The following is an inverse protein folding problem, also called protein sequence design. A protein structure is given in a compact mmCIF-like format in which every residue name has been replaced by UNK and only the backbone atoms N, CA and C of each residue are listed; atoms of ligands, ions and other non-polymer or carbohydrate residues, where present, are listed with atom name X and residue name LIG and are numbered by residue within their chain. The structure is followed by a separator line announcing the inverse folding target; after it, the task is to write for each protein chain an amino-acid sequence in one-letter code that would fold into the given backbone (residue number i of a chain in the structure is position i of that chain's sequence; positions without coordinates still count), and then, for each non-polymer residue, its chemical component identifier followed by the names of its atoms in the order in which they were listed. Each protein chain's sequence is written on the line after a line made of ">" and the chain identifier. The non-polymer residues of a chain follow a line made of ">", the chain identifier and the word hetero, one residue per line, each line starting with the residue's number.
data_IF_844634528017
#
_entry.id   IF_844634528017
#
_cell.length_a   1.000
_cell.length_b   1.000
_cell.length_c   1.000
_cell.angle_alpha   90.00
_cell.angle_beta   90.00
_cell.angle_gamma   90.00
#
_symmetry.space_group_name_H-M   'P 1'
#
loop_
_entity.id
_entity.type
_entity.pdbx_description
1 polymer ?
#
# COMPACT_ATOMS: atom_id res chain seq x y z
N UNK A 1 7.61 -10.96 -14.83
CA UNK A 1 7.40 -9.96 -13.69
C UNK A 1 8.53 -10.48 -12.68
N UNK A 2 8.74 -9.62 -11.59
CA UNK A 2 9.56 -9.63 -10.61
C UNK A 2 9.40 -10.66 -9.66
N UNK A 3 10.19 -11.97 -8.76
CA UNK A 3 9.84 -12.55 -7.51
C UNK A 3 10.14 -11.73 -6.62
N UNK A 4 9.18 -11.40 -5.18
CA UNK A 4 9.46 -10.88 -4.20
C UNK A 4 8.91 -11.74 -2.89
N UNK A 5 10.50 -12.13 -2.53
CA UNK A 5 10.96 -13.07 -1.32
C UNK A 5 10.80 -12.66 -0.36
N UNK A 6 10.26 -13.19 1.48
CA UNK A 6 10.61 -12.91 2.54
C UNK A 6 10.70 -14.23 3.13
N UNK A 7 11.81 -14.03 3.61
CA UNK A 7 13.07 -15.34 4.63
C UNK A 7 12.84 -14.87 5.80
N UNK A 8 12.00 -15.50 6.66
CA UNK A 8 11.76 -15.57 7.98
C UNK A 8 10.78 -14.23 8.70
N UNK A 9 10.51 -13.61 7.35
CA UNK A 9 8.97 -12.71 7.93
C UNK A 9 8.67 -12.72 6.75
N UNK A 10 7.36 -11.67 7.18
CA UNK A 10 5.86 -11.35 6.62
C UNK A 10 6.41 -9.58 6.03
N UNK A 11 4.51 -9.50 6.00
CA UNK A 11 4.81 -7.88 5.44
C UNK A 11 4.95 -7.33 5.95
N UNK A 12 5.06 -7.18 7.49
CA UNK A 12 5.29 -6.43 8.08
C UNK A 12 6.70 -5.50 7.92
N UNK A 13 7.37 -5.83 7.17
CA UNK A 13 8.82 -5.28 6.45
C UNK A 13 8.74 -5.79 5.25
N UNK A 14 7.61 -5.52 4.28
CA UNK A 14 7.14 -5.02 2.86
C UNK A 14 7.34 -3.98 2.58
N UNK A 15 8.59 -3.46 2.38
CA UNK A 15 8.83 -2.21 2.07
C UNK A 15 8.00 -1.67 0.90
N UNK A 16 7.24 -2.63 -0.39
CA UNK A 16 6.52 -2.22 -1.37
C UNK A 16 5.42 -1.39 -0.80
N UNK A 17 5.07 -1.48 0.25
CA UNK A 17 3.95 -0.92 1.31
C UNK A 17 3.89 0.70 0.21
N UNK A 18 5.26 0.76 0.67
CA UNK A 18 5.54 2.79 0.09
C UNK A 18 5.33 2.99 -0.69
N UNK A 19 5.65 2.17 -1.80
CA UNK A 19 5.17 2.13 -3.60
C UNK A 19 3.33 1.94 -3.28
N UNK A 20 2.77 1.13 -2.74
CA UNK A 20 1.25 1.47 -2.61
C UNK A 20 0.86 2.49 -2.27
N UNK A 21 1.48 2.93 -0.80
CA UNK A 21 1.11 4.17 -0.60
C UNK A 21 1.20 5.57 -1.25
N UNK A 22 2.46 5.55 -2.45
CA UNK A 22 3.05 6.32 -3.20
C UNK A 22 1.93 6.73 -4.01
N UNK A 23 1.26 5.08 -5.21
CA UNK A 23 0.36 5.47 -6.15
C UNK A 23 -1.12 5.73 -5.31
N UNK A 24 -1.36 5.40 -4.35
CA UNK A 24 -2.74 5.84 -3.53
C UNK A 24 -2.77 7.55 -4.17
N UNK A 25 -1.61 8.03 -3.42
CA UNK A 25 -1.62 9.55 -3.97
C UNK A 25 -1.36 10.22 -4.88
N UNK A 26 -0.92 9.48 -5.60
CA UNK A 26 -0.60 9.86 -7.14
C UNK A 26 -2.51 9.56 -8.19
N UNK A 27 -2.62 8.16 -8.32
CA UNK A 27 -4.32 7.78 -8.39
C UNK A 27 -5.31 9.15 -7.74
N UNK A 28 -5.16 9.36 -6.91
CA UNK A 28 -6.05 10.25 -6.03
C UNK A 28 -5.88 11.67 -6.99
N UNK A 29 -4.22 12.52 -7.17
CA UNK A 29 -4.49 13.57 -7.82
C UNK A 29 -4.14 13.54 -9.08
N UNK A 30 -4.33 12.40 -10.07
CA UNK A 30 -4.44 12.58 -10.89
C UNK A 30 -5.73 12.53 -11.45
N UNK A 31 -7.14 12.45 -10.65
CA UNK A 31 -8.05 12.27 -11.01
C UNK A 31 -8.77 13.71 -10.46
N UNK A 32 -7.35 14.15 -9.55
CA UNK A 32 -8.63 16.14 -9.20
C UNK A 32 -7.95 16.54 -10.48
N UNK A 33 -9.05 17.51 -10.76
CA UNK A 33 -9.48 18.83 -11.41
C UNK A 33 -8.16 19.76 -11.71
N UNK A 34 -7.67 20.17 -12.41
CA UNK A 34 -6.22 20.48 -12.81
C UNK A 34 -5.97 21.76 -12.03
N UNK A 35 -6.97 22.34 -11.41
CA UNK A 35 -6.71 24.05 -11.17
C UNK A 35 -6.90 24.00 -9.43
N UNK A 36 -7.26 22.50 -8.71
CA UNK A 36 -6.89 21.99 -7.82
C UNK A 36 -5.80 20.71 -7.17
N UNK A 37 -5.00 20.48 -8.47
CA UNK A 37 -4.26 19.81 -8.30
C UNK A 37 -3.15 20.13 -7.09
N UNK A 38 -2.02 21.27 -7.16
CA UNK A 38 -1.03 21.74 -6.79
C UNK A 38 -1.83 22.20 -5.35
N UNK A 39 -3.00 23.14 -4.93
CA UNK A 39 -3.43 22.70 -3.64
C UNK A 39 -3.46 21.69 -2.97
N UNK A 40 -4.27 20.63 -3.55
CA UNK A 40 -3.86 19.41 -2.80
C UNK A 40 -2.68 18.45 -2.71
N UNK A 41 -1.61 18.81 -3.65
CA UNK A 41 -0.21 18.20 -3.20
C UNK A 41 0.23 18.82 -2.45
N UNK A 42 0.39 19.97 -2.82
CA UNK A 42 0.83 20.47 -1.36
C UNK A 42 0.81 20.54 0.20
N UNK A 43 -0.45 19.75 0.27
CA UNK A 43 -1.01 18.93 1.76
C UNK A 43 -0.36 17.99 1.89
N UNK A 44 0.36 16.98 0.75
CA UNK A 44 0.46 15.65 0.96
C UNK A 44 2.48 15.48 1.83
N UNK A 45 2.22 14.50 2.53
CA UNK A 45 3.56 14.98 3.32
C UNK A 45 4.89 14.29 2.44
N UNK A 46 5.70 15.30 2.69
CA UNK A 46 7.07 15.11 1.78
C UNK A 46 8.14 15.22 2.70
N UNK A 47 9.54 15.23 2.12
CA UNK A 47 10.85 15.47 2.61
C UNK A 47 10.85 16.57 3.77
N UNK A 48 10.85 16.53 4.90
CA UNK A 48 10.98 17.31 5.84
C UNK A 48 9.59 18.26 5.73
N UNK A 49 8.32 17.57 5.40
CA UNK A 49 7.25 18.70 4.98
C UNK A 49 6.33 17.74 5.64
N UNK A 50 5.55 17.87 7.02
CA UNK A 50 4.22 17.61 7.60
C UNK A 50 3.01 17.50 6.88
N UNK A 51 2.59 16.52 6.42
CA UNK A 51 1.29 16.45 5.19
C UNK A 51 0.53 15.29 6.05
N UNK A 52 -0.60 14.99 4.80
CA UNK A 52 -0.97 13.81 5.30
C UNK A 52 -0.34 12.62 4.16
N UNK A 53 -0.59 11.77 4.71
CA UNK A 53 -0.16 10.26 4.08
C UNK A 53 -0.72 9.16 4.46
N UNK A 54 -1.16 7.97 3.52
CA UNK A 54 -2.26 6.89 3.73
C UNK A 54 -1.22 5.76 4.15
N UNK A 55 -0.83 5.86 5.50
CA UNK A 55 0.27 5.32 6.15
C UNK A 55 -0.92 4.05 6.45
N UNK A 56 -0.12 2.91 5.80
CA UNK A 56 -0.98 1.47 6.52
C UNK A 56 -0.24 1.13 7.59
N UNK A 57 -1.19 0.78 8.71
CA UNK A 57 -0.87 -0.19 9.78
C UNK A 57 0.37 -0.95 9.72
N UNK A 58 0.37 -1.67 10.62
CA UNK A 58 1.35 -3.08 10.64
C UNK A 58 0.68 -4.42 10.75
N UNK A 59 -0.86 -4.12 11.33
CA UNK A 59 -1.93 -4.64 11.32
C UNK A 59 -2.64 -5.18 9.75
N UNK A 60 -2.56 -3.49 9.28
CA UNK A 60 -2.89 -3.73 8.05
C UNK A 60 -2.14 -4.61 7.16
N UNK A 61 -1.30 -4.31 7.17
CA UNK A 61 0.01 -5.25 5.91
C UNK A 61 -0.04 -6.85 6.25
N UNK A 62 -0.15 -7.26 7.87
CA UNK A 62 -0.37 -8.61 7.80
C UNK A 62 -1.58 -8.89 7.38
N UNK A 63 -2.48 -8.26 7.27
CA UNK A 63 -4.65 -8.88 7.25
C UNK A 63 -4.19 -8.77 5.35
N UNK A 64 -3.53 -7.68 4.93
CA UNK A 64 -3.64 -7.72 3.04
C UNK A 64 -2.26 -8.81 2.60
N UNK A 65 -1.41 -9.29 3.91
CA UNK A 65 -0.71 -10.65 3.57
C UNK A 65 -1.58 -11.89 3.56
N UNK A 66 -2.75 -11.75 4.39
CA UNK A 66 -3.60 -12.84 4.38
C UNK A 66 -4.51 -12.90 3.27
N UNK A 67 -5.08 -11.93 2.71
CA UNK A 67 -5.84 -11.68 1.43
C UNK A 67 -5.39 -11.95 0.62
N UNK A 68 -4.15 -11.64 -0.02
CA UNK A 68 -3.19 -11.74 -0.58
C UNK A 68 -3.53 -13.65 -1.00
N UNK A 69 -3.31 -13.88 0.05
CA UNK A 69 -2.69 -15.62 0.38
C UNK A 69 -3.84 -16.50 0.29
N UNK A 70 -5.38 -16.24 0.71
CA UNK A 70 -6.37 -16.46 0.50
C UNK A 70 -7.05 -16.42 -1.46
N UNK A 71 -6.36 -15.51 -1.99
CA UNK A 71 -6.29 -15.26 -3.19
C UNK A 71 -4.63 -16.25 -4.21
N UNK A 72 -4.18 -16.92 -3.63
CA UNK A 72 -3.52 -17.92 -4.04
C UNK A 72 -2.09 -16.64 -4.42
N UNK A 73 -1.73 -15.97 -3.78
CA UNK A 73 -1.04 -14.68 -4.35
C UNK A 73 0.44 -14.92 -4.32
N UNK A 74 0.12 -15.33 -2.62
CA UNK A 74 1.40 -15.72 -1.74
C UNK A 74 1.57 -17.52 -2.02
N UNK A 75 2.64 -17.80 -2.24
CA UNK A 75 3.21 -19.21 -2.15
C UNK A 75 4.14 -19.18 -0.90
N UNK A 76 4.13 -20.27 -0.43
CA UNK A 76 4.84 -20.67 1.18
C UNK A 76 6.02 -21.88 0.71
N UNK A 77 6.95 -21.79 1.53
CA UNK A 77 7.77 -23.07 1.30
C UNK A 77 8.82 -22.75 2.57
N UNK A 78 10.02 -23.19 2.38
CA UNK A 78 11.14 -23.31 3.35
C UNK A 78 12.48 -23.28 2.33
N UNK A 79 13.24 -22.27 3.34
CA UNK A 79 14.53 -22.27 3.13
C UNK A 79 15.43 -22.69 4.35
N UNK A 80 16.29 -23.58 4.75
CA UNK A 80 16.75 -24.25 5.65
C UNK A 80 15.27 -24.10 6.79
N UNK A 81 15.44 -23.55 7.92
CA UNK A 81 14.61 -23.55 9.22
C UNK A 81 13.44 -22.30 8.82
N UNK A 82 13.91 -21.44 7.91
CA UNK A 82 12.79 -20.52 7.83
C UNK A 82 11.80 -20.37 6.39
N UNK A 83 10.25 -20.27 7.42
CA UNK A 83 9.30 -19.59 6.31
C UNK A 83 9.61 -19.07 5.31
N UNK A 84 9.92 -19.67 4.10
CA UNK A 84 9.64 -18.55 2.53
C UNK A 84 8.33 -18.16 2.16
N UNK A 85 7.57 -17.46 2.07
CA UNK A 85 7.21 -16.32 1.40
C UNK A 85 7.46 -15.96 -0.18
N UNK A 86 6.53 -16.03 -1.29
CA UNK A 86 7.54 -15.06 -2.54
C UNK A 86 5.87 -14.93 -3.09
N UNK A 87 5.70 -13.88 -3.29
CA UNK A 87 4.71 -13.24 -4.57
C UNK A 87 5.21 -12.57 -5.77
N UNK A 88 4.43 -12.22 -7.00
CA UNK A 88 4.75 -11.93 -7.80
C UNK A 88 4.66 -10.25 -7.69
N UNK A 89 5.50 -9.39 -7.89
CA UNK A 89 5.54 -7.97 -7.00
C UNK A 89 4.73 -7.11 -7.90
N UNK A 90 4.41 -6.78 -8.66
CA UNK A 90 3.27 -6.13 -9.54
C UNK A 90 2.21 -6.92 -9.47
N UNK A 91 2.44 -7.89 -9.18
CA UNK A 91 0.44 -8.16 -8.87
C UNK A 91 0.42 -8.40 -7.71
N UNK A 92 0.82 -8.52 -6.65
CA UNK A 92 0.86 -7.84 -5.46
C UNK A 92 0.66 -6.52 -5.18
N UNK A 93 1.44 -5.46 -5.88
CA UNK A 93 1.18 -4.19 -5.80
C UNK A 93 -0.02 -4.21 -6.21
N UNK A 94 -0.68 -4.31 -7.52
CA UNK A 94 -1.97 -4.03 -8.13
C UNK A 94 -3.05 -4.65 -7.52
N UNK A 95 -3.16 -5.64 -6.88
CA UNK A 95 -4.18 -5.94 -5.76
C UNK A 95 -4.14 -5.44 -4.81
N UNK A 96 -3.48 -5.41 -4.41
CA UNK A 96 -2.76 -4.68 -2.90
C UNK A 96 -3.64 -3.31 -2.87
N UNK A 97 -3.15 -2.39 -4.34
CA UNK A 97 -3.77 -0.94 -3.99
C UNK A 97 -5.52 -1.32 -4.49
N UNK A 98 -5.95 -2.48 -5.25
CA UNK A 98 -7.15 -2.42 -5.57
C UNK A 98 -7.80 -2.71 -4.45
N UNK A 99 -7.53 -3.53 -3.46
CA UNK A 99 -7.92 -3.88 -1.80
C UNK A 99 -8.38 -2.76 -1.50
N UNK A 100 -7.26 -1.70 -1.39
CA UNK A 100 -6.86 -0.25 -0.28
C UNK A 100 -7.69 1.02 -0.98
N UNK A 101 -7.71 0.92 -2.01
CA UNK A 101 -8.47 1.73 -2.95
C UNK A 101 -10.25 1.55 -2.58
N UNK A 102 -10.80 0.47 -2.52
CA UNK A 102 -12.03 0.02 -2.49
C UNK A 102 -12.72 0.35 -1.08
N UNK A 103 -12.10 0.62 0.02
CA UNK A 103 -12.47 0.75 0.99
C UNK A 103 -11.30 1.26 2.19
N UNK A 104 -11.41 2.75 1.35
CA UNK A 104 -9.89 3.80 2.13
C UNK A 104 -9.98 3.73 3.97
N UNK A 105 -11.34 3.98 4.01
CA UNK A 105 -11.61 3.71 5.36
C UNK A 105 -11.78 2.99 6.36
N UNK A 106 -11.12 2.00 5.59
CA UNK A 106 -10.53 0.89 6.72
C UNK A 106 -9.26 0.91 6.82
N UNK A 107 -8.33 1.21 6.09
CA UNK A 107 -7.11 1.16 5.60
C UNK A 107 -5.54 1.93 6.09
N UNK A 108 -6.73 3.80 5.87
CA UNK A 108 -6.06 4.83 6.09
C UNK A 108 -6.51 5.74 6.82
N UNK A 109 -5.28 6.67 7.75
CA UNK A 109 -5.72 7.26 9.29
C UNK A 109 -7.42 8.16 8.29
N UNK A 110 -8.09 8.67 9.18
CA UNK A 110 -9.28 9.05 9.12
C UNK A 110 -8.88 10.71 8.25
N UNK A 111 -7.41 11.94 8.68
CA UNK A 111 -7.12 12.74 8.54
C UNK A 111 -6.83 12.67 6.76
N UNK A 112 -6.44 11.25 6.15
CA UNK A 112 -5.77 10.83 4.67
C UNK A 112 -7.65 10.68 4.04
N UNK A 113 -8.57 10.54 4.72
CA UNK A 113 -10.12 10.20 4.12
C UNK A 113 -10.41 10.65 4.14
N UNK A 114 -10.51 12.03 5.00
CA UNK A 114 -10.66 13.67 4.50
C UNK A 114 -10.39 14.34 3.92
N UNK A 115 -8.98 14.12 3.32
CA UNK A 115 -8.15 14.55 2.33
C UNK A 115 -8.47 13.91 0.83
N UNK A 116 -8.86 12.61 1.00
CA UNK A 116 -8.81 11.95 -0.32
C UNK A 116 -10.91 12.76 -0.56
N UNK A 117 -11.48 12.85 0.09
CA UNK A 117 -12.86 13.02 0.04
C UNK A 117 -12.79 14.44 -0.79
N UNK A 118 -11.70 15.42 -0.72
CA UNK A 118 -11.06 16.90 -1.40
C UNK A 118 -10.85 16.27 -2.70
N UNK A 119 -9.98 15.31 -3.07
CA UNK A 119 -9.34 15.24 -4.22
C UNK A 119 -10.35 14.61 -5.10
#
# INVERSE_FOLDING_TARGET
>A
EAAYCFIGVTFRVNTMVHLVETMVVQHALERCAPERRDALAAEVEGWMKPGVWPTISIEGREEIERLLAERGLVRYGRIGSATLRCARAGTMVREWLAIVEADPGRWFPQSFCQWLERA
#
